data_IF_849012921968
#
_entry.id   IF_849012921968
#
_cell.length_a   1.000
_cell.length_b   1.000
_cell.length_c   1.000
_cell.angle_alpha   90.00
_cell.angle_beta   90.00
_cell.angle_gamma   90.00
#
_symmetry.space_group_name_H-M   'P 1'
#
loop_
_entity.id
_entity.type
_entity.pdbx_description
1 polymer ?
#
# COMPACT_ATOMS: atom_id res chain seq x y z
N UNK A 1 -25.34 11.17 10.59
CA UNK A 1 -24.36 10.79 9.34
C UNK A 1 -23.39 10.78 9.50
N UNK A 2 -23.08 8.91 9.32
CA UNK A 2 -21.31 9.08 9.32
C UNK A 2 -20.29 9.72 8.58
N UNK A 3 -19.57 9.89 8.78
CA UNK A 3 -18.31 10.16 7.68
C UNK A 3 -17.94 8.87 7.08
N UNK A 4 -17.36 9.03 6.00
CA UNK A 4 -16.85 8.24 4.93
C UNK A 4 -15.56 8.20 4.66
N UNK A 5 -14.37 7.31 4.07
CA UNK A 5 -13.20 7.62 4.04
C UNK A 5 -12.74 7.23 2.74
N UNK A 6 -11.52 7.74 2.47
CA UNK A 6 -10.74 7.70 0.95
C UNK A 6 -10.02 6.06 1.04
N UNK A 7 -9.49 5.71 -0.03
CA UNK A 7 -8.90 4.60 -0.80
C UNK A 7 -7.82 4.26 0.81
N UNK A 8 -6.97 5.81 0.68
CA UNK A 8 -6.21 5.39 1.22
C UNK A 8 -6.23 6.16 3.12
N UNK A 9 -7.48 6.38 3.31
CA UNK A 9 -7.79 6.29 4.84
C UNK A 9 -8.19 7.95 5.08
N UNK A 10 -7.80 8.75 4.47
CA UNK A 10 -8.26 10.06 4.67
C UNK A 10 -10.01 10.24 5.04
N UNK A 11 -9.85 11.08 5.88
CA UNK A 11 -11.49 10.89 6.68
C UNK A 11 -12.56 11.72 5.65
N UNK A 12 -13.41 11.76 4.73
CA UNK A 12 -14.37 12.76 4.40
C UNK A 12 -15.30 13.01 5.30
N UNK A 13 -15.33 13.85 6.24
CA UNK A 13 -15.98 14.36 7.35
C UNK A 13 -17.74 14.74 6.60
N UNK A 14 -18.63 13.92 7.09
CA UNK A 14 -20.26 14.60 6.88
C UNK A 14 -20.43 15.64 7.85
N UNK A 15 -21.06 16.53 7.09
CA UNK A 15 -21.79 17.86 7.67
C UNK A 15 -22.76 17.10 9.03
N UNK A 16 -21.77 18.11 10.04
CA UNK A 16 -22.27 18.10 11.22
C UNK A 16 -21.54 16.78 12.17
N UNK A 17 -21.09 16.19 11.48
CA UNK A 17 -20.91 14.73 12.22
C UNK A 17 -19.95 14.89 13.07
N UNK A 18 -18.38 15.86 13.10
CA UNK A 18 -17.53 16.18 13.98
C UNK A 18 -17.61 16.99 14.86
N UNK A 19 -19.02 17.37 15.39
CA UNK A 19 -19.11 18.87 16.11
C UNK A 19 -18.29 18.38 17.16
N UNK A 20 -17.15 19.48 17.54
CA UNK A 20 -16.14 19.81 18.98
C UNK A 20 -14.87 18.77 18.63
N UNK A 21 -14.68 18.36 17.50
CA UNK A 21 -13.95 17.54 17.55
C UNK A 21 -12.98 17.19 15.61
N UNK A 22 -13.62 18.43 14.69
CA UNK A 22 -13.06 18.71 13.33
C UNK A 22 -11.80 18.92 13.61
N UNK A 23 -11.58 19.76 14.20
CA UNK A 23 -9.87 20.08 14.36
C UNK A 23 -9.11 19.23 14.55
N UNK A 24 -9.33 17.98 14.78
CA UNK A 24 -8.55 17.01 15.21
C UNK A 24 -8.28 15.59 14.45
N UNK A 25 -10.10 15.60 13.32
CA UNK A 25 -10.20 15.11 12.63
C UNK A 25 -9.08 15.21 11.16
N UNK A 26 -9.45 16.99 11.21
CA UNK A 26 -8.24 18.09 9.67
C UNK A 26 -6.89 17.86 10.11
N UNK A 27 -6.48 17.65 11.33
CA UNK A 27 -5.47 17.71 11.51
C UNK A 27 -4.58 16.33 11.07
N UNK A 28 -5.18 15.36 11.72
CA UNK A 28 -5.18 13.55 11.22
C UNK A 28 -4.89 13.94 9.57
N UNK A 29 -6.05 14.19 9.20
CA UNK A 29 -6.16 14.09 7.41
C UNK A 29 -5.02 14.68 6.65
N UNK A 30 -4.70 16.02 7.47
CA UNK A 30 -2.87 16.56 6.87
C UNK A 30 -2.25 15.41 7.00
N UNK A 31 -2.02 14.91 8.30
CA UNK A 31 -1.03 14.31 8.35
C UNK A 31 -0.40 13.09 7.61
N UNK A 32 -2.03 12.17 7.27
CA UNK A 32 -2.21 11.17 6.29
C UNK A 32 -1.83 11.30 4.99
N UNK A 33 -2.27 12.50 4.54
CA UNK A 33 -2.01 13.54 2.86
C UNK A 33 -0.24 13.51 3.19
N UNK A 34 0.32 14.48 4.12
CA UNK A 34 1.42 13.92 4.27
C UNK A 34 2.57 12.85 4.70
N UNK A 35 1.87 11.97 4.57
CA UNK A 35 2.39 10.45 4.69
C UNK A 35 2.24 10.04 3.35
N UNK A 36 0.90 10.30 2.65
CA UNK A 36 0.96 9.73 1.30
C UNK A 36 1.70 10.18 0.29
N UNK A 37 2.32 11.95 0.61
CA UNK A 37 2.77 12.32 -0.21
C UNK A 37 4.72 12.05 -0.20
N UNK A 38 4.96 11.39 0.75
CA UNK A 38 6.29 11.86 0.79
C UNK A 38 7.13 10.42 1.82
N UNK A 39 5.85 9.89 2.69
CA UNK A 39 6.14 9.11 3.78
C UNK A 39 6.90 7.73 3.47
N UNK A 40 7.17 7.25 4.36
CA UNK A 40 8.52 5.62 4.24
C UNK A 40 8.04 4.81 5.24
N UNK A 41 7.96 3.45 4.88
CA UNK A 41 7.23 3.06 5.76
C UNK A 41 8.15 1.37 5.77
N UNK A 42 8.65 0.57 6.38
CA UNK A 42 8.69 -0.89 5.86
C UNK A 42 7.64 -2.05 6.56
N UNK A 43 7.41 -2.98 5.79
CA UNK A 43 7.13 -4.06 6.03
C UNK A 43 7.38 -5.41 6.22
N UNK A 44 7.53 -5.65 7.15
CA UNK A 44 8.12 -7.02 7.16
C UNK A 44 7.47 -8.79 6.52
N UNK A 45 8.08 -9.35 5.66
CA UNK A 45 7.23 -10.47 4.80
C UNK A 45 8.25 -11.87 5.38
N UNK A 46 8.80 -11.84 6.69
CA UNK A 46 9.49 -12.94 6.89
C UNK A 46 8.58 -14.21 6.73
N UNK A 47 9.61 -15.48 6.52
CA UNK A 47 9.14 -16.73 6.99
C UNK A 47 8.80 -17.15 5.41
N UNK A 48 8.28 -18.68 5.37
CA UNK A 48 7.67 -19.33 4.03
C UNK A 48 6.67 -18.69 3.00
N UNK A 49 6.67 -18.90 2.28
CA UNK A 49 5.51 -18.94 1.05
C UNK A 49 4.03 -18.17 1.53
N UNK A 50 3.82 -17.38 1.65
CA UNK A 50 2.89 -16.53 2.12
C UNK A 50 2.18 -15.44 1.16
N UNK A 51 1.04 -15.07 1.78
CA UNK A 51 0.51 -13.85 1.03
C UNK A 51 0.51 -13.09 2.74
N UNK A 52 0.55 -11.65 1.91
CA UNK A 52 0.49 -10.78 3.03
C UNK A 52 0.20 -9.67 2.54
N UNK A 53 -1.29 -8.97 3.07
CA UNK A 53 -2.13 -8.17 2.99
C UNK A 53 -1.78 -6.90 3.44
N UNK A 54 -1.39 -5.65 2.56
CA UNK A 54 -1.18 -4.08 3.14
C UNK A 54 -2.79 -4.07 3.55
N UNK A 55 -2.86 -2.89 4.09
CA UNK A 55 -3.77 -2.43 4.23
C UNK A 55 -4.04 -0.29 4.50
N UNK A 56 -5.18 0.15 4.60
CA UNK A 56 -5.39 1.15 5.52
C UNK A 56 -5.60 1.06 6.17
N UNK A 57 -5.55 2.17 7.37
CA UNK A 57 -6.02 2.56 8.56
C UNK A 57 -7.30 3.75 7.96
N UNK A 58 -8.34 3.48 8.41
CA UNK A 58 -9.38 4.62 7.77
C UNK A 58 -9.35 5.71 9.45
N UNK A 59 -9.08 7.32 8.90
CA UNK A 59 -9.02 7.91 9.47
C UNK A 59 -7.55 8.36 11.23
N UNK A 60 -6.84 7.23 10.54
CA UNK A 60 -5.32 7.36 10.94
C UNK A 60 -4.62 7.20 10.45
N UNK A 61 -3.14 7.87 10.91
CA UNK A 61 -1.76 7.34 10.11
C UNK A 61 -1.43 6.56 10.39
N UNK A 62 -0.38 5.62 9.66
CA UNK A 62 0.46 4.74 10.04
C UNK A 62 0.30 3.24 8.82
N UNK A 63 -1.03 3.67 8.24
CA UNK A 63 -1.04 2.18 7.63
C UNK A 63 0.24 2.56 6.17
N UNK A 64 0.15 0.89 6.56
CA UNK A 64 1.51 0.78 5.34
C UNK A 64 1.17 1.53 3.64
N UNK A 65 -0.11 1.04 3.42
CA UNK A 65 -0.46 1.59 2.13
C UNK A 65 -0.85 3.02 1.69
N UNK A 66 -0.46 4.18 2.78
CA UNK A 66 -0.76 5.46 3.10
C UNK A 66 1.01 5.88 3.29
N UNK A 67 1.67 5.39 2.76
CA UNK A 67 2.94 6.36 2.26
C UNK A 67 3.35 5.92 1.17
N UNK A 68 4.33 6.62 0.57
CA UNK A 68 4.98 6.83 -0.79
C UNK A 68 5.69 5.37 -0.97
N UNK A 69 6.83 5.42 -0.44
CA UNK A 69 7.94 4.82 -0.38
C UNK A 69 7.54 3.30 0.57
N UNK A 70 7.88 2.09 0.57
CA UNK A 70 7.42 0.70 1.25
C UNK A 70 8.72 -0.13 1.14
N UNK A 71 9.37 -0.41 2.32
CA UNK A 71 10.60 -1.41 2.23
C UNK A 71 9.95 -2.71 2.48
N UNK A 72 10.23 -3.76 1.73
CA UNK A 72 10.11 -5.16 2.28
C UNK A 72 11.15 -5.43 3.00
N UNK A 73 11.10 -6.25 3.94
CA UNK A 73 12.00 -6.87 5.28
C UNK A 73 11.68 -8.07 5.28
N UNK A 74 12.91 -8.65 5.65
CA UNK A 74 12.91 -10.06 6.51
C UNK A 74 13.73 -10.72 5.77
N UNK A 75 13.89 -12.03 6.60
CA UNK A 75 14.92 -13.43 5.94
C UNK A 75 13.20 -14.18 5.19
N UNK A 76 13.24 -14.63 4.18
CA UNK A 76 12.13 -15.48 3.55
C UNK A 76 12.84 -16.60 2.92
N UNK A 77 12.16 -17.53 2.99
CA UNK A 77 12.44 -18.94 2.99
C UNK A 77 10.99 -19.99 1.82
N UNK A 78 10.28 -19.01 1.14
CA UNK A 78 9.77 -19.00 0.13
C UNK A 78 9.51 -17.80 -0.08
N UNK A 79 8.79 -17.95 -1.43
CA UNK A 79 8.14 -17.39 -2.36
C UNK A 79 7.00 -16.42 -1.87
N UNK A 80 6.75 -14.82 -1.94
CA UNK A 80 6.10 -14.05 -1.36
C UNK A 80 5.39 -13.38 -2.52
N UNK A 81 3.92 -12.72 -1.96
CA UNK A 81 2.81 -12.32 -2.44
C UNK A 81 2.60 -11.22 -1.38
N UNK A 82 2.43 -10.12 -1.83
CA UNK A 82 1.86 -8.93 -1.06
C UNK A 82 0.91 -8.51 -2.06
N UNK A 83 -0.51 -8.14 -1.29
CA UNK A 83 -1.66 -7.85 -2.07
C UNK A 83 -2.26 -6.34 -0.95
N UNK A 84 -2.34 -5.53 -2.39
CA UNK A 84 -3.23 -4.25 -1.71
C UNK A 84 -5.07 -4.85 -2.03
N UNK A 85 -6.13 -3.16 -1.88
CA UNK A 85 -7.41 -3.47 -2.06
C UNK A 85 -7.57 -3.26 -3.50
N UNK A 86 -8.73 -3.13 -4.28
CA UNK A 86 -8.71 -3.07 -5.44
C UNK A 86 -9.03 -1.79 -5.76
N UNK A 87 -9.15 -0.72 -5.03
CA UNK A 87 -9.91 0.37 -4.92
C UNK A 87 -8.05 1.79 -4.53
N UNK A 88 -6.92 0.93 -4.95
CA UNK A 88 -5.97 1.95 -4.07
C UNK A 88 -5.31 2.34 -5.45
N UNK A 89 -5.43 3.75 -5.96
CA UNK A 89 -4.84 4.14 -7.04
C UNK A 89 -3.64 4.88 -6.13
N UNK A 90 -2.96 5.04 -6.75
CA UNK A 90 -1.36 5.54 -6.69
C UNK A 90 -0.07 4.65 -7.01
N UNK A 91 1.25 5.80 -7.51
CA UNK A 91 1.90 4.90 -6.79
C UNK A 91 3.09 4.88 -6.36
N UNK A 92 3.78 3.85 -5.99
CA UNK A 92 4.48 3.46 -4.81
C UNK A 92 6.06 2.91 -5.52
N UNK A 93 7.18 3.53 -4.35
CA UNK A 93 8.57 3.04 -4.74
C UNK A 93 8.47 1.99 -3.58
N UNK A 94 8.91 0.75 -4.38
CA UNK A 94 9.02 -0.63 -3.57
C UNK A 94 10.41 -0.61 -3.86
N UNK A 95 11.09 -1.01 -2.34
CA UNK A 95 12.19 -1.41 -2.38
C UNK A 95 12.22 -3.06 -1.41
N UNK A 96 12.71 -3.51 -2.35
CA UNK A 96 13.28 -5.59 -1.73
C UNK A 96 14.15 -5.56 -0.95
N UNK A 97 14.45 -5.45 0.34
CA UNK A 97 15.25 -5.19 1.25
C UNK A 97 15.00 -7.04 1.75
N UNK A 98 14.48 -7.95 1.77
CA UNK A 98 14.87 -9.28 2.28
C UNK A 98 15.84 -10.07 1.57
N UNK A 99 16.23 -10.86 2.80
CA UNK A 99 16.98 -11.53 2.26
C UNK A 99 16.44 -13.44 1.94
N UNK A 100 17.31 -13.85 0.98
CA UNK A 100 17.19 -15.17 0.69
C UNK A 100 16.37 -15.39 -1.09
N UNK A 101 16.23 -16.27 -1.49
CA UNK A 101 16.96 -16.20 -3.01
C UNK A 101 15.66 -16.84 -3.58
N UNK A 102 14.26 -15.95 -2.77
CA UNK A 102 12.82 -15.86 -3.36
C UNK A 102 12.58 -15.03 -4.05
N UNK A 103 10.87 -14.98 -4.77
CA UNK A 103 10.43 -13.82 -5.31
C UNK A 103 9.49 -13.14 -4.36
N UNK A 104 9.42 -11.96 -4.63
CA UNK A 104 8.12 -11.04 -4.07
C UNK A 104 7.26 -10.35 -5.53
N UNK A 105 6.15 -10.91 -4.98
CA UNK A 105 5.27 -10.50 -6.07
C UNK A 105 4.24 -9.21 -5.15
N UNK A 106 4.26 -8.19 -6.07
CA UNK A 106 3.23 -7.04 -6.02
C UNK A 106 1.78 -7.27 -6.75
N UNK A 107 0.58 -7.16 -6.04
CA UNK A 107 -0.58 -7.59 -6.66
C UNK A 107 -2.01 -6.96 -6.37
N UNK A 108 -2.96 -6.55 -6.85
CA UNK A 108 -4.23 -6.89 -6.36
C UNK A 108 -4.39 -7.99 -5.67
N UNK A 109 -5.47 -7.51 -4.69
CA UNK A 109 -6.22 -8.56 -3.88
C UNK A 109 -6.65 -9.85 -4.72
N UNK A 110 -7.43 -9.89 -5.43
CA UNK A 110 -8.22 -10.54 -6.63
C UNK A 110 -7.92 -9.63 -7.77
N UNK A 111 -8.58 -10.33 -9.10
CA UNK A 111 -8.59 -10.14 -10.20
C UNK A 111 -7.44 -10.98 -11.24
N UNK A 112 -7.18 -10.96 -12.45
CA UNK A 112 -6.15 -11.28 -13.16
C UNK A 112 -5.52 -10.25 -13.98
N UNK A 113 -5.85 -8.68 -13.28
CA UNK A 113 -5.00 -7.64 -14.11
C UNK A 113 -3.29 -8.24 -13.43
N UNK A 114 -2.28 -6.98 -14.18
CA UNK A 114 -0.98 -7.18 -14.45
C UNK A 114 -0.88 -6.79 -12.89
N UNK A 115 1.04 -7.64 -12.66
CA UNK A 115 1.51 -7.46 -11.71
C UNK A 115 2.80 -7.38 -11.59
N UNK A 116 3.78 -6.72 -10.39
CA UNK A 116 4.90 -7.04 -10.13
C UNK A 116 5.41 -8.05 -9.93
N UNK A 117 6.74 -8.51 -10.24
CA UNK A 117 7.43 -9.36 -9.72
C UNK A 117 8.66 -9.37 -9.44
N UNK A 118 9.52 -8.95 -8.62
CA UNK A 118 10.84 -9.06 -7.75
C UNK A 118 11.49 -10.57 -8.09
N UNK A 119 12.37 -10.27 -9.16
CA UNK A 119 12.88 -11.91 -8.99
C UNK A 119 13.96 -12.50 -7.90
N UNK A 120 14.39 -13.79 -8.06
CA UNK A 120 14.90 -14.32 -6.68
C UNK A 120 16.42 -13.52 -6.32
N UNK A 121 16.72 -13.41 -7.50
CA UNK A 121 18.16 -12.25 -7.57
C UNK A 121 18.13 -10.94 -7.90
N UNK A 122 17.19 -10.30 -9.30
CA UNK A 122 17.16 -8.86 -9.23
C UNK A 122 16.07 -8.14 -8.28
N UNK A 123 16.78 -7.90 -7.00
CA UNK A 123 16.36 -6.77 -5.81
C UNK A 123 16.68 -5.81 -6.08
N UNK A 124 16.26 -5.27 -5.08
CA UNK A 124 16.45 -3.63 -4.84
C UNK A 124 15.17 -2.63 -5.27
N UNK A 125 14.94 -1.46 -6.08
CA UNK A 125 14.22 -0.76 -5.94
C UNK A 125 13.17 -0.26 -7.36
N UNK A 126 11.81 -0.18 -7.35
CA UNK A 126 11.04 -0.30 -9.01
C UNK A 126 9.71 0.72 -8.32
N UNK A 127 9.84 1.52 -9.10
CA UNK A 127 8.65 2.25 -9.30
C UNK A 127 7.18 1.88 -10.25
N UNK A 128 6.17 1.43 -8.88
CA UNK A 128 5.11 1.23 -9.74
C UNK A 128 3.91 1.88 -9.77
N UNK A 129 2.89 1.84 -10.72
CA UNK A 129 1.54 2.44 -10.70
C UNK A 129 0.73 1.28 -10.39
N UNK A 130 -0.10 1.71 -9.05
CA UNK A 130 -1.17 0.64 -8.93
C UNK A 130 -2.44 1.69 -9.43
N UNK A 131 -3.38 1.02 -10.41
CA UNK A 131 -4.12 1.74 -11.65
C UNK A 131 -5.80 2.11 -11.14
N UNK A 132 -6.22 0.87 -10.45
CA UNK A 132 -7.38 0.83 -9.90
C UNK A 132 -8.75 1.46 -10.90
N UNK A 133 -8.10 0.74 -12.61
CA UNK A 133 -8.77 1.11 -13.59
C UNK A 133 -9.92 0.74 -13.94
N UNK A 134 -10.18 -0.66 -13.21
CA UNK A 134 -11.27 -1.83 -13.53
C UNK A 134 -11.35 -2.15 -11.87
N UNK A 135 -12.50 -1.96 -11.56
CA UNK A 135 -12.96 -2.23 -9.93
C UNK A 135 -12.64 -4.12 -10.26
N UNK A 136 -12.71 -4.60 -10.88
CA UNK A 136 -12.70 -6.74 -10.83
C UNK A 136 -11.38 -6.73 -11.36
N UNK A 137 -10.70 -6.35 -12.19
CA UNK A 137 -9.34 -6.70 -12.57
C UNK A 137 -8.06 -5.31 -12.58
N UNK A 138 -8.47 -4.55 -12.04
CA UNK A 138 -7.03 -3.47 -12.14
C UNK A 138 -5.58 -4.28 -12.29
N UNK A 139 -5.07 -2.92 -12.49
CA UNK A 139 -3.73 -3.42 -13.19
C UNK A 139 -2.08 -2.50 -12.19
N UNK A 140 -1.18 -3.19 -11.69
CA UNK A 140 0.12 -2.87 -11.36
C UNK A 140 0.51 -3.07 -12.37
N UNK A 141 1.51 -1.84 -12.45
CA UNK A 141 1.91 -0.76 -13.72
C UNK A 141 3.72 -0.85 -13.40
N UNK A 142 4.60 -1.55 -14.07
CA UNK A 142 5.95 -1.33 -14.06
C UNK A 142 6.19 0.06 -14.57
N UNK A 143 6.70 0.81 -14.36
CA UNK A 143 7.36 1.79 -14.34
C UNK A 143 8.81 1.90 -14.61
N UNK A 144 9.65 1.02 -13.94
CA UNK A 144 11.01 1.07 -14.07
C UNK A 144 11.80 1.41 -12.99
N UNK A 145 13.32 1.15 -12.98
CA UNK A 145 14.17 1.87 -12.38
C UNK A 145 15.49 1.04 -12.28
#
# INVERSE_FOLDING_TARGET
MASTYTALGVELMATGENAGTWGTKTNTNLSIIEQISGGFTQQSIAGGAQTTTLSVSDGSTGAVLAHRMIEFTGSITGNQIVTIPLDVQTFYFLRNSTSGAYTVQFKYVTGSGDSFTFSTTDKGDQLIFASANDGTNPDIISLGF
#
